data_IF_367510285025
#
_entry.id   IF_367510285025
#
_cell.length_a   1.000
_cell.length_b   1.000
_cell.length_c   1.000
_cell.angle_alpha   90.00
_cell.angle_beta   90.00
_cell.angle_gamma   90.00
#
_symmetry.space_group_name_H-M   'P 1'
#
loop_
_entity.id
_entity.type
_entity.pdbx_description
1 polymer ?
#
# COMPACT_ATOMS: atom_id res chain seq x y z
N UNK A 1 -16.93 45.93 34.75
CA UNK A 1 -15.37 45.50 35.44
C UNK A 1 -15.46 44.38 35.63
N UNK A 2 -15.68 43.11 34.76
CA UNK A 2 -14.95 41.77 35.56
C UNK A 2 -14.47 40.78 33.80
N UNK A 3 -12.74 41.72 33.91
CA UNK A 3 -11.88 41.55 33.08
C UNK A 3 -11.82 39.57 33.07
N UNK A 4 -12.42 39.09 32.24
CA UNK A 4 -12.75 37.64 31.91
C UNK A 4 -11.24 37.65 30.87
N UNK A 5 -10.31 37.09 31.44
CA UNK A 5 -8.74 36.81 30.49
C UNK A 5 -9.48 36.34 28.83
N UNK A 6 -8.83 36.86 28.14
CA UNK A 6 -8.47 36.40 26.69
C UNK A 6 -8.11 34.69 27.04
N UNK A 7 -8.87 33.63 26.40
CA UNK A 7 -8.68 32.21 26.16
C UNK A 7 -8.12 32.06 24.74
N UNK A 8 -6.72 32.68 24.50
CA UNK A 8 -5.93 32.48 23.71
C UNK A 8 -5.55 31.41 24.16
N UNK A 9 -5.90 30.13 23.91
CA UNK A 9 -5.55 29.23 24.02
C UNK A 9 -5.82 28.39 22.08
N UNK A 10 -5.10 28.42 21.59
CA UNK A 10 -4.89 27.91 20.13
C UNK A 10 -4.28 26.56 20.59
N UNK A 11 -5.28 25.63 21.03
CA UNK A 11 -4.62 24.25 21.77
C UNK A 11 -5.40 23.47 21.39
N UNK A 12 -6.22 23.34 20.33
CA UNK A 12 -6.59 21.85 20.04
C UNK A 12 -6.02 21.02 20.45
N UNK A 13 -5.89 19.86 21.19
CA UNK A 13 -5.10 18.82 21.48
C UNK A 13 -5.87 17.61 20.91
N UNK A 14 -6.57 17.10 19.94
CA UNK A 14 -7.26 16.04 19.35
C UNK A 14 -6.36 16.26 17.74
N UNK A 15 -5.19 17.18 17.60
CA UNK A 15 -4.27 16.29 16.50
C UNK A 15 -3.91 15.10 17.38
N UNK A 16 -4.09 14.26 15.98
CA UNK A 16 -4.11 12.50 15.67
C UNK A 16 -3.50 12.17 17.02
N UNK A 17 -4.81 11.11 17.60
CA UNK A 17 -4.53 9.79 18.16
C UNK A 17 -4.32 9.07 16.85
N UNK A 18 -2.50 9.31 16.58
CA UNK A 18 -1.82 8.10 16.25
C UNK A 18 -2.08 7.21 17.10
N UNK A 19 -3.04 6.22 17.04
CA UNK A 19 -2.87 5.11 17.52
C UNK A 19 -1.82 4.59 16.79
N UNK A 20 -0.55 4.34 17.84
CA UNK A 20 0.96 3.81 17.54
C UNK A 20 1.24 2.58 16.57
N UNK A 21 -0.11 2.44 16.25
CA UNK A 21 0.42 0.82 15.53
C UNK A 21 0.71 1.86 13.54
N UNK A 22 0.54 2.45 13.20
CA UNK A 22 0.93 2.82 11.66
C UNK A 22 2.07 3.70 12.29
N UNK A 23 2.26 4.84 13.04
CA UNK A 23 2.88 5.59 13.95
C UNK A 23 4.92 4.83 13.83
N UNK A 24 4.86 3.40 14.78
CA UNK A 24 5.62 2.91 15.34
C UNK A 24 5.75 1.87 14.33
N UNK A 25 5.03 1.44 13.60
CA UNK A 25 5.19 -0.11 12.80
C UNK A 25 5.10 0.30 11.65
N UNK A 26 6.33 0.44 11.09
CA UNK A 26 7.05 0.57 9.82
C UNK A 26 6.92 -1.04 8.53
N UNK A 27 5.50 -1.58 9.25
CA UNK A 27 5.57 -2.70 8.91
C UNK A 27 4.91 -3.37 7.73
N UNK A 28 4.81 -1.79 7.19
CA UNK A 28 4.04 -2.77 5.72
C UNK A 28 4.84 -2.37 4.43
N UNK A 29 5.72 -3.36 4.16
CA UNK A 29 6.61 -3.60 2.97
C UNK A 29 5.97 -3.25 1.71
N UNK A 30 6.17 -2.59 0.80
CA UNK A 30 5.37 -1.89 -0.53
C UNK A 30 4.26 -1.67 -0.25
N UNK A 31 4.00 -0.89 0.78
CA UNK A 31 2.58 -0.38 1.13
C UNK A 31 2.51 0.93 1.76
N UNK A 32 1.45 1.38 2.26
CA UNK A 32 0.82 2.20 3.05
C UNK A 32 0.20 2.32 4.54
N UNK A 33 0.81 2.20 5.86
CA UNK A 33 -0.62 1.75 6.70
C UNK A 33 -1.58 2.48 6.99
N UNK A 34 -2.84 1.98 6.87
CA UNK A 34 -4.06 2.98 6.52
C UNK A 34 -5.14 2.50 8.13
N UNK A 35 -5.56 3.49 8.72
CA UNK A 35 -6.82 2.87 10.13
C UNK A 35 -7.80 2.49 9.66
N UNK A 36 -8.50 1.39 10.26
CA UNK A 36 -9.55 0.87 9.63
C UNK A 36 -10.80 0.94 11.03
N UNK A 37 -11.83 0.64 11.30
CA UNK A 37 -12.51 0.92 12.39
C UNK A 37 -11.87 -0.50 13.76
N UNK A 38 -11.47 -1.68 12.85
CA UNK A 38 -10.89 -2.65 13.54
C UNK A 38 -9.51 -3.08 13.69
N UNK A 39 -8.77 -1.80 13.63
CA UNK A 39 -7.28 -1.34 13.62
C UNK A 39 -6.50 -0.82 12.83
N UNK A 40 -5.46 -1.45 12.11
CA UNK A 40 -5.07 -1.47 10.87
C UNK A 40 -4.68 -2.15 10.22
N UNK A 41 -4.76 -1.53 8.76
CA UNK A 41 -4.42 -2.56 7.52
C UNK A 41 -3.45 -1.88 6.71
N UNK A 42 -2.62 -2.79 5.96
CA UNK A 42 -1.73 -2.26 5.13
C UNK A 42 -2.35 -1.88 3.62
N UNK A 43 -2.60 -0.78 2.89
CA UNK A 43 -2.89 -0.27 1.40
C UNK A 43 -1.99 -0.80 0.56
N UNK A 44 -1.50 -1.75 -0.54
CA UNK A 44 -0.87 -2.23 -0.97
C UNK A 44 -0.73 -0.99 -2.32
N UNK A 45 0.86 -0.87 -2.67
CA UNK A 45 0.92 0.20 -4.30
C UNK A 45 0.43 -0.68 -5.58
N UNK A 46 0.33 0.07 -6.32
CA UNK A 46 -0.04 -0.80 -7.69
C UNK A 46 1.26 -2.00 -7.99
N UNK A 47 0.69 -3.24 -8.18
CA UNK A 47 1.51 -4.64 -8.82
C UNK A 47 1.72 -5.00 -7.54
N UNK A 48 1.16 -5.08 -6.32
CA UNK A 48 1.38 -5.67 -5.10
C UNK A 48 -0.14 -5.98 -4.47
N UNK A 49 -0.53 -6.97 -3.98
CA UNK A 49 -1.58 -7.47 -3.31
C UNK A 49 -1.58 -7.79 -1.49
N UNK A 50 -2.66 -7.75 -0.82
CA UNK A 50 -2.15 -7.57 0.70
C UNK A 50 -2.18 -9.58 0.96
N UNK A 51 -1.17 -9.78 1.57
CA UNK A 51 -1.05 -11.09 1.91
C UNK A 51 -2.20 -11.67 2.60
N UNK A 52 -2.71 -13.20 3.16
CA UNK A 52 -3.30 -14.04 3.72
C UNK A 52 -3.55 -13.00 5.37
N UNK A 53 -2.43 -12.33 6.15
CA UNK A 53 -2.26 -12.00 6.70
C UNK A 53 -2.96 -10.80 7.17
N UNK A 54 -2.95 -10.00 5.70
CA UNK A 54 -3.51 -8.72 5.42
C UNK A 54 -2.52 -7.45 6.53
N UNK A 55 -0.80 -8.01 6.52
CA UNK A 55 0.05 -6.99 7.01
C UNK A 55 0.81 -6.65 6.10
N UNK A 56 1.37 -7.54 5.27
CA UNK A 56 2.36 -7.28 3.76
C UNK A 56 1.68 -6.93 2.42
N UNK A 57 2.22 -6.40 1.48
CA UNK A 57 2.20 -6.18 0.26
C UNK A 57 3.09 -7.33 -0.01
N UNK A 58 2.72 -8.22 -0.99
CA UNK A 58 3.33 -9.35 -1.78
C UNK A 58 2.78 -8.85 -2.75
N UNK A 59 4.01 -9.30 -3.99
CA UNK A 59 4.16 -8.76 -5.17
C UNK A 59 3.18 -9.81 -5.95
N UNK A 60 2.36 -8.84 -7.03
CA UNK A 60 1.47 -9.45 -7.66
C UNK A 60 2.04 -9.96 -8.80
N UNK A 61 1.86 -11.69 -9.24
CA UNK A 61 2.89 -12.25 -9.80
C UNK A 61 1.93 -12.21 -11.39
N UNK A 62 2.13 -11.08 -12.09
CA UNK A 62 1.18 -11.05 -13.30
C UNK A 62 1.38 -12.02 -14.74
N UNK A 63 2.47 -12.68 -14.22
CA UNK A 63 2.65 -13.81 -15.21
C UNK A 63 2.18 -14.85 -14.65
N UNK A 64 1.43 -15.32 -13.46
CA UNK A 64 1.17 -16.16 -12.96
C UNK A 64 -0.11 -16.11 -12.97
N UNK A 65 -0.81 -14.60 -12.77
CA UNK A 65 -2.19 -14.58 -12.82
C UNK A 65 -2.75 -14.99 -13.89
N UNK A 66 -1.99 -14.20 -14.93
CA UNK A 66 -2.11 -13.78 -16.04
C UNK A 66 -2.47 -15.47 -17.37
N UNK A 67 -2.05 -16.51 -16.13
CA UNK A 67 -2.46 -17.56 -17.23
C UNK A 67 -3.40 -18.15 -17.22
N UNK A 68 -4.80 -17.17 -17.49
CA UNK A 68 -6.41 -18.18 -18.02
C UNK A 68 -6.03 -17.86 -19.47
N UNK A 69 -5.62 -16.77 -20.20
CA UNK A 69 -5.48 -16.51 -22.10
C UNK A 69 -4.96 -14.83 -21.97
N UNK A 70 -4.20 -14.44 -22.49
CA UNK A 70 -4.60 -13.24 -23.32
C UNK A 70 -4.15 -12.26 -22.42
N UNK A 71 -3.14 -10.74 -23.00
CA UNK A 71 -2.44 -10.90 -24.16
C UNK A 71 -1.30 -9.21 -23.48
N UNK A 72 -0.95 -9.86 -22.19
CA UNK A 72 -0.25 -9.04 -21.53
C UNK A 72 1.28 -9.06 -22.40
N UNK A 73 1.83 -9.97 -22.99
CA UNK A 73 3.10 -9.88 -23.73
C UNK A 73 3.06 -10.87 -25.25
N UNK A 74 2.11 -10.37 -26.08
CA UNK A 74 2.74 -10.85 -27.28
C UNK A 74 3.51 -11.27 -28.12
N UNK A 75 3.58 -12.22 -28.47
CA UNK A 75 5.33 -12.82 -28.64
C UNK A 75 6.70 -12.42 -28.07
N UNK A 76 6.21 -12.51 -26.66
CA UNK A 76 7.28 -11.95 -26.01
C UNK A 76 7.06 -13.07 -24.54
N UNK A 77 7.93 -13.67 -23.93
CA UNK A 77 8.08 -14.16 -22.46
C UNK A 77 7.67 -13.03 -21.71
N UNK A 78 6.90 -13.31 -20.34
CA UNK A 78 6.63 -12.89 -19.22
C UNK A 78 7.61 -12.79 -18.84
N UNK A 79 7.82 -11.91 -17.25
CA UNK A 79 8.82 -12.01 -16.61
C UNK A 79 8.75 -11.33 -15.80
N UNK A 80 8.49 -11.77 -14.49
CA UNK A 80 7.92 -10.93 -13.24
C UNK A 80 9.23 -10.26 -12.43
N UNK A 81 8.79 -9.25 -11.98
CA UNK A 81 9.48 -8.43 -10.96
C UNK A 81 9.22 -7.72 -10.04
N UNK A 82 9.93 -7.30 -9.42
CA UNK A 82 9.31 -6.43 -7.64
C UNK A 82 8.41 -5.41 -8.20
N UNK A 83 7.16 -5.40 -8.05
CA UNK A 83 6.01 -4.48 -8.45
C UNK A 83 5.32 -4.17 -9.41
N UNK A 84 5.83 -4.97 -10.41
CA UNK A 84 5.77 -5.27 -11.65
C UNK A 84 5.72 -6.64 -12.89
N UNK A 85 5.54 -6.70 -13.88
CA UNK A 85 6.09 -7.46 -14.70
C UNK A 85 6.90 -7.01 -16.16
N UNK A 86 7.67 -7.65 -16.36
CA UNK A 86 8.32 -7.17 -18.47
C UNK A 86 8.04 -7.75 -18.89
N UNK A 87 7.55 -8.00 -20.64
CA UNK A 87 7.52 -8.91 -21.27
C UNK A 87 8.94 -8.47 -22.41
N UNK A 88 9.64 -9.66 -22.57
CA UNK A 88 10.95 -10.19 -23.03
C UNK A 88 10.76 -10.62 -24.74
N UNK A 89 10.78 -9.91 -25.49
CA UNK A 89 10.43 -10.41 -27.07
C UNK A 89 11.09 -11.58 -27.16
N UNK A 90 10.61 -12.40 -27.77
CA UNK A 90 11.33 -13.36 -29.12
C UNK A 90 12.38 -13.28 -29.89
N UNK A 91 13.78 -13.55 -29.97
CA UNK A 91 14.77 -13.02 -30.88
C UNK A 91 13.71 -13.13 -32.35
N UNK A 92 13.79 -12.04 -33.14
CA UNK A 92 13.46 -12.57 -34.35
C UNK A 92 11.56 -11.80 -34.45
N UNK A 93 11.07 -11.21 -32.96
CA UNK A 93 9.77 -10.25 -33.35
C UNK A 93 9.77 -8.75 -32.84
#
# INVERSE_FOLDING_TARGET
RFDMPDFEDDGGPYGESETEECGILDGCTNGRCVRVPEGFTCRCFDGYRLDVTRMACVDINECDEAEAASPLCVNARCLNTDGSFRCICRPGF
#
